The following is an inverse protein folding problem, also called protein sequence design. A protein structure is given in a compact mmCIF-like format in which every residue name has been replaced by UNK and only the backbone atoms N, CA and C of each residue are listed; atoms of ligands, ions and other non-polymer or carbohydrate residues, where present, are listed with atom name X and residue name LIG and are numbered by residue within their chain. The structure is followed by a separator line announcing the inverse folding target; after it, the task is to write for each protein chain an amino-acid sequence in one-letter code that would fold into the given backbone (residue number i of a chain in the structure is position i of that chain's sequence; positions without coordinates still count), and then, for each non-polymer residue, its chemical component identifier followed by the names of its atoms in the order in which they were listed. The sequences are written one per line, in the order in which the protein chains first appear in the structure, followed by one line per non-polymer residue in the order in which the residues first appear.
data_IF_720938103715
#
_entry.id   IF_720938103715
#
_cell.length_a   1.000
_cell.length_b   1.000
_cell.length_c   1.000
_cell.angle_alpha   90.00
_cell.angle_beta   90.00
_cell.angle_gamma   90.00
#
_symmetry.space_group_name_H-M   'P 1'
#
loop_
_entity.id
_entity.type
_entity.pdbx_description
1 polymer ?
#
# COMPACT_ATOMS: atom_id res chain seq x y z
N UNK A 1 -25.83 -21.79 26.59
CA UNK A 1 -25.06 -21.64 25.50
C UNK A 1 -25.92 -20.86 24.68
N UNK A 2 -25.90 -19.77 24.10
CA UNK A 2 -26.68 -19.26 22.90
C UNK A 2 -25.26 -18.53 22.23
N UNK A 3 -24.58 -18.57 20.91
CA UNK A 3 -24.11 -18.47 19.77
C UNK A 3 -24.21 -16.77 19.91
N UNK A 4 -22.55 -16.61 20.60
CA UNK A 4 -21.71 -15.45 19.88
C UNK A 4 -20.64 -15.71 19.11
N UNK A 5 -21.30 -15.61 17.89
CA UNK A 5 -20.18 -15.40 16.48
C UNK A 5 -20.48 -14.07 16.05
N UNK A 6 -19.48 -13.58 15.91
CA UNK A 6 -19.67 -12.65 14.88
C UNK A 6 -18.75 -13.03 13.89
N UNK A 7 -19.43 -12.96 12.78
CA UNK A 7 -19.03 -12.81 11.36
C UNK A 7 -19.84 -11.90 10.23
N UNK A 8 -19.57 -12.08 9.05
CA UNK A 8 -18.24 -11.29 8.59
C UNK A 8 -17.95 -10.34 8.55
N UNK A 9 -16.89 -9.39 8.74
CA UNK A 9 -16.12 -8.48 7.79
C UNK A 9 -15.83 -9.31 6.25
N UNK A 10 -15.67 -10.29 6.14
CA UNK A 10 -15.21 -11.41 4.94
C UNK A 10 -16.41 -10.91 3.88
N UNK A 11 -17.17 -10.36 3.92
CA UNK A 11 -18.21 -9.50 2.69
C UNK A 11 -17.71 -8.82 1.52
N UNK A 12 -17.94 -7.99 2.67
CA UNK A 12 -16.84 -6.89 2.47
C UNK A 12 -15.92 -6.76 1.16
N UNK A 13 -14.24 -7.58 1.65
CA UNK A 13 -13.42 -8.03 1.11
C UNK A 13 -13.83 -8.88 0.10
N UNK A 14 -14.74 -10.07 -0.32
CA UNK A 14 -14.58 -11.04 -1.01
C UNK A 14 -15.64 -10.26 -1.96
N UNK A 15 -16.75 -9.05 -1.71
CA UNK A 15 -16.90 -8.66 -2.86
C UNK A 15 -15.85 -7.27 -3.58
N UNK A 16 -15.47 -6.80 -2.86
CA UNK A 16 -14.14 -5.66 -3.25
C UNK A 16 -13.18 -6.63 -4.50
N UNK A 17 -12.61 -8.01 -3.88
CA UNK A 17 -12.18 -8.82 -4.80
C UNK A 17 -12.81 -8.88 -5.92
N UNK A 18 -13.85 -9.88 -6.11
CA UNK A 18 -14.43 -9.74 -7.27
C UNK A 18 -14.66 -8.53 -8.14
N UNK A 19 -14.89 -7.15 -7.49
CA UNK A 19 -15.07 -6.41 -8.53
C UNK A 19 -13.61 -5.74 -9.12
N UNK A 20 -12.73 -6.39 -8.61
CA UNK A 20 -11.22 -6.23 -9.03
C UNK A 20 -11.25 -7.29 -10.31
N UNK A 21 -11.36 -8.19 -10.39
CA UNK A 21 -11.51 -9.31 -11.09
C UNK A 21 -12.18 -9.28 -12.36
N UNK A 22 -13.28 -8.67 -12.17
CA UNK A 22 -14.38 -7.79 -13.54
C UNK A 22 -13.80 -6.75 -13.73
N UNK A 23 -13.04 -5.91 -13.08
CA UNK A 23 -12.15 -4.55 -13.73
C UNK A 23 -11.19 -5.25 -14.92
N UNK A 24 -10.35 -5.60 -14.35
CA UNK A 24 -8.98 -6.39 -14.66
C UNK A 24 -9.77 -7.57 -16.06
N UNK A 25 -10.70 -8.04 -16.10
CA UNK A 25 -11.17 -8.97 -17.06
C UNK A 25 -11.40 -7.49 -18.35
N UNK A 26 -12.52 -7.05 -17.76
CA UNK A 26 -13.22 -5.59 -18.68
C UNK A 26 -12.10 -4.74 -19.04
N UNK A 27 -10.52 -4.62 -18.64
CA UNK A 27 -9.37 -4.22 -19.10
C UNK A 27 -8.38 -4.89 -20.11
N UNK A 28 -8.78 -6.03 -19.94
CA UNK A 28 -8.07 -6.96 -21.04
C UNK A 28 -9.07 -7.30 -21.97
N UNK A 29 -10.88 -7.31 -22.34
CA UNK A 29 -11.16 -7.47 -23.05
C UNK A 29 -11.18 -5.84 -23.85
N UNK A 30 -10.49 -4.78 -23.31
CA UNK A 30 -10.54 -3.66 -24.18
C UNK A 30 -9.26 -3.13 -24.59
N UNK A 31 -7.75 -4.49 -24.41
CA UNK A 31 -6.94 -4.21 -25.42
C UNK A 31 -6.12 -3.30 -24.52
N UNK A 32 -6.34 -2.92 -22.88
CA UNK A 32 -5.18 -2.67 -21.96
C UNK A 32 -4.09 -2.74 -21.89
N UNK A 33 -3.44 -2.14 -21.59
CA UNK A 33 -2.11 -2.25 -21.57
C UNK A 33 -1.32 -2.71 -20.44
N UNK A 34 -0.19 -3.85 -20.34
CA UNK A 34 -0.29 -4.38 -18.84
C UNK A 34 0.05 -3.07 -17.54
N UNK A 35 0.83 -2.09 -18.06
CA UNK A 35 0.99 -1.25 -17.07
C UNK A 35 -0.74 -0.31 -16.77
N UNK A 36 -1.60 -0.65 -17.26
CA UNK A 36 -2.93 0.17 -17.04
C UNK A 36 -3.81 -0.88 -16.29
N UNK A 37 -3.50 -2.44 -15.97
CA UNK A 37 -3.39 -3.11 -15.25
C UNK A 37 -2.88 -3.65 -13.92
N UNK A 38 -1.84 -3.28 -14.54
CA UNK A 38 -0.57 -3.28 -12.80
C UNK A 38 -1.39 -2.04 -12.03
N UNK A 39 -1.82 -0.66 -12.58
CA UNK A 39 -1.98 0.08 -12.09
C UNK A 39 -3.49 -0.08 -11.30
N UNK A 40 -4.23 -0.80 -12.15
CA UNK A 40 -6.21 -0.80 -10.98
C UNK A 40 -5.84 -2.08 -10.15
N UNK A 41 -4.54 -3.27 -10.40
CA UNK A 41 -4.20 -3.90 -8.66
C UNK A 41 -3.61 -2.97 -7.65
N UNK A 42 -2.51 -2.37 -8.33
CA UNK A 42 -2.10 -1.25 -7.37
C UNK A 42 -2.86 -0.53 -6.47
N UNK A 43 -3.67 0.44 -7.10
CA UNK A 43 -4.80 1.14 -6.89
C UNK A 43 -6.28 0.22 -5.85
N UNK A 44 -6.21 -0.95 -5.93
CA UNK A 44 -6.87 -1.70 -5.54
C UNK A 44 -6.32 -2.11 -3.98
N UNK A 45 -4.83 -2.45 -4.09
CA UNK A 45 -4.02 -2.92 -2.66
C UNK A 45 -4.08 -1.31 -1.45
N UNK A 46 -3.72 -0.30 -2.75
CA UNK A 46 -3.68 0.81 -1.38
C UNK A 46 -5.28 1.45 -1.04
N UNK A 47 -6.47 0.76 -1.63
CA UNK A 47 -7.86 1.45 -0.93
C UNK A 47 -7.95 0.23 0.20
N UNK A 48 -7.31 -0.90 -0.27
CA UNK A 48 -7.49 -1.78 1.01
C UNK A 48 -6.80 -1.51 2.31
N UNK A 49 -5.32 -0.89 1.99
CA UNK A 49 -5.03 -0.34 3.03
C UNK A 49 -5.35 0.79 3.24
N UNK A 50 -5.75 2.15 2.78
CA UNK A 50 -6.47 2.92 3.21
C UNK A 50 -7.52 2.78 4.54
N UNK A 51 -8.34 1.61 3.36
CA UNK A 51 -9.83 0.92 4.31
C UNK A 51 -9.47 0.24 5.57
N UNK A 52 -8.30 -0.10 6.19
CA UNK A 52 -7.50 -1.21 7.04
C UNK A 52 -6.86 -0.35 8.17
N UNK A 53 -6.04 0.62 7.39
CA UNK A 53 -4.97 1.36 8.31
C UNK A 53 -5.18 2.79 7.64
N UNK A 54 -5.74 3.84 7.61
CA UNK A 54 -5.57 4.78 6.88
C UNK A 54 -4.40 5.93 7.27
N UNK A 55 -3.60 5.68 8.46
CA UNK A 55 -2.70 6.27 8.87
C UNK A 55 -1.34 5.49 7.84
N UNK A 56 -1.05 4.44 7.56
CA UNK A 56 -0.45 3.63 6.79
C UNK A 56 -0.35 3.93 6.08
N UNK A 57 -1.47 4.10 5.08
CA UNK A 57 -1.89 4.97 3.72
C UNK A 57 -1.53 6.31 3.08
N UNK A 58 -1.35 7.29 4.68
CA UNK A 58 -0.73 8.05 3.58
C UNK A 58 0.76 8.19 3.78
N UNK A 59 1.10 7.35 5.02
CA UNK A 59 2.61 7.22 5.00
C UNK A 59 3.09 6.83 3.65
N UNK A 60 2.23 5.64 2.84
CA UNK A 60 2.60 4.89 1.93
C UNK A 60 2.41 6.03 0.84
N UNK A 61 2.14 6.78 0.49
CA UNK A 61 1.93 8.31 -0.18
C UNK A 61 2.89 8.68 -0.24
N UNK A 62 3.41 9.63 0.81
CA UNK A 62 4.70 10.18 1.63
C UNK A 62 5.78 9.82 1.46
N UNK A 63 5.96 8.49 1.39
CA UNK A 63 6.92 6.94 1.37
C UNK A 63 7.54 7.24 -0.22
N UNK A 64 6.75 7.43 -1.34
CA UNK A 64 7.06 7.80 -2.89
C UNK A 64 7.92 8.77 -2.79
N UNK A 65 8.06 10.02 -2.07
CA UNK A 65 9.41 10.73 -2.69
C UNK A 65 10.64 10.19 -2.35
N UNK A 66 10.84 9.73 -1.30
CA UNK A 66 12.47 9.25 -1.11
C UNK A 66 12.64 8.35 -1.96
N UNK A 67 13.65 7.92 -2.29
CA UNK A 67 14.21 6.77 -2.76
C UNK A 67 14.51 5.65 -2.35
N UNK A 68 14.98 5.96 -0.94
CA UNK A 68 14.60 5.06 0.14
C UNK A 68 14.36 5.47 1.39
N UNK A 69 13.46 4.40 2.33
CA UNK A 69 12.91 4.45 3.31
C UNK A 69 13.61 3.75 4.37
N UNK A 70 14.27 4.16 5.74
CA UNK A 70 14.47 3.55 6.70
C UNK A 70 13.95 4.44 7.95
N UNK A 71 14.35 3.65 9.17
CA UNK A 71 13.46 4.50 10.32
C UNK A 71 13.21 5.91 10.57
N UNK A 72 14.64 6.66 10.46
CA UNK A 72 14.91 7.71 10.40
C UNK A 72 13.94 8.80 9.40
N UNK A 73 13.78 8.24 8.20
CA UNK A 73 12.88 9.18 7.17
C UNK A 73 11.64 8.65 7.31
N UNK A 74 11.03 7.60 7.90
CA UNK A 74 9.96 7.16 8.66
C UNK A 74 9.73 8.30 9.41
N UNK A 75 10.39 8.38 10.60
CA UNK A 75 10.04 9.46 11.69
C UNK A 75 9.81 10.70 11.17
N UNK A 76 10.72 11.32 10.11
CA UNK A 76 10.30 12.75 9.32
C UNK A 76 9.05 13.11 8.58
N UNK A 77 8.71 11.77 7.87
CA UNK A 77 7.71 11.38 7.35
C UNK A 77 6.09 11.53 8.05
N UNK A 78 6.40 11.20 9.45
CA UNK A 78 5.45 11.30 10.36
C UNK A 78 5.48 12.26 11.32
N UNK A 79 5.91 13.50 10.59
CA UNK A 79 6.18 14.70 11.15
C UNK A 79 7.10 15.32 12.47
N UNK A 80 8.51 14.57 11.98
CA UNK A 80 9.76 15.00 12.71
C UNK A 80 9.35 14.52 14.25
N UNK A 81 8.93 12.91 13.73
CA UNK A 81 8.85 12.24 15.12
C UNK A 81 9.98 11.34 14.71
N UNK A 82 11.44 11.59 15.17
CA UNK A 82 13.15 10.85 14.69
C UNK A 82 13.21 10.14 15.72
N UNK A 83 12.87 10.86 16.96
CA UNK A 83 13.49 10.12 18.45
C UNK A 83 12.33 8.90 18.59
N UNK A 84 11.07 8.36 17.71
CA UNK A 84 10.22 7.66 18.52
C UNK A 84 11.15 6.45 17.63
N UNK A 85 12.22 5.73 17.72
CA UNK A 85 12.51 4.77 17.28
C UNK A 85 11.94 3.10 16.98
N UNK A 86 11.30 2.97 18.11
CA UNK A 86 10.89 1.55 18.12
C UNK A 86 9.62 1.94 17.31
N UNK A 87 8.70 2.56 17.38
CA UNK A 87 7.50 3.06 16.62
C UNK A 87 8.00 3.12 15.39
N UNK A 88 9.02 3.66 15.02
CA UNK A 88 9.40 4.23 13.29
C UNK A 88 9.93 2.95 12.59
N UNK A 89 10.67 1.97 13.67
CA UNK A 89 10.79 0.86 13.21
C UNK A 89 9.63 -0.24 12.80
N UNK A 90 8.56 0.13 13.73
CA UNK A 90 7.47 -1.11 13.91
C UNK A 90 6.56 -0.75 12.44
N UNK A 91 6.45 0.58 12.12
CA UNK A 91 6.16 1.59 10.67
C UNK A 91 7.13 0.70 9.36
N UNK A 92 8.63 1.01 9.61
CA UNK A 92 9.35 0.24 8.71
C UNK A 92 8.84 -1.47 8.34
N UNK A 93 8.79 -2.37 9.14
CA UNK A 93 7.75 -3.68 9.65
C UNK A 93 6.79 -3.56 8.68
N UNK A 94 6.18 -3.18 8.81
CA UNK A 94 4.60 -2.70 8.15
C UNK A 94 5.15 -2.29 6.80
N UNK A 95 5.71 -1.77 6.53
CA UNK A 95 5.68 -1.01 5.32
C UNK A 95 6.57 -2.38 4.47
N UNK A 96 7.50 -2.98 5.26
CA UNK A 96 7.87 -4.54 4.53
C UNK A 96 7.54 -5.68 4.17
N UNK A 97 5.79 -5.83 4.85
CA UNK A 97 4.91 -6.68 4.01
C UNK A 97 4.07 -6.23 3.02
N UNK A 98 4.42 -4.84 2.44
CA UNK A 98 3.55 -4.80 1.53
C UNK A 98 4.01 -4.94 0.05
N UNK A 99 3.06 -5.66 -0.75
CA UNK A 99 3.70 -6.61 -1.69
C UNK A 99 4.37 -5.97 -2.94
N UNK A 100 4.75 -4.56 -2.80
CA UNK A 100 5.20 -3.90 -3.53
C UNK A 100 6.55 -2.95 -2.90
N UNK A 101 7.13 -3.42 -1.76
CA UNK A 101 8.16 -2.85 -1.67
C UNK A 101 9.05 -4.20 -0.71
N UNK A 102 10.45 -3.83 -1.54
CA UNK A 102 11.35 -4.43 -1.21
C UNK A 102 12.81 -4.19 -0.60
N UNK A 103 13.39 -5.01 0.56
CA UNK A 103 14.35 -4.93 1.75
C UNK A 103 15.22 -4.49 0.87
N UNK A 104 15.97 -3.72 1.28
CA UNK A 104 17.35 -3.31 1.03
C UNK A 104 18.72 -3.87 1.84
N UNK A 105 19.89 -4.14 1.53
CA UNK A 105 20.77 -5.03 2.16
C UNK A 105 21.61 -4.28 3.25
N UNK A 106 21.57 -3.08 3.05
CA UNK A 106 21.57 -2.00 3.92
C UNK A 106 21.06 -1.23 4.95
N UNK A 107 19.44 -1.81 5.29
CA UNK A 107 18.74 -1.95 6.08
C UNK A 107 17.88 -0.35 5.18
N UNK A 108 16.73 -0.72 5.53
CA UNK A 108 15.66 0.29 4.72
C UNK A 108 14.89 -1.26 3.76
N UNK A 109 13.85 -0.05 3.06
CA UNK A 109 12.95 -0.55 1.73
C UNK A 109 13.08 0.62 0.56
N UNK A 110 12.54 -0.27 -0.24
CA UNK A 110 12.64 0.80 -1.23
C UNK A 110 11.23 0.37 -2.08
N UNK A 111 10.26 1.41 -2.59
CA UNK A 111 9.44 0.71 -3.50
C UNK A 111 10.10 -0.05 -4.65
N UNK A 112 8.65 -0.99 -5.59
CA UNK A 112 9.10 -1.21 -6.76
C UNK A 112 8.94 0.36 -7.81
N UNK A 113 9.79 0.10 -8.77
CA UNK A 113 9.55 1.51 -9.69
C UNK A 113 8.86 1.74 -10.14
N UNK A 114 7.56 0.89 -10.50
CA UNK A 114 6.47 0.88 -11.26
C UNK A 114 5.05 1.51 -9.76
N UNK A 115 5.17 0.80 -8.72
CA UNK A 115 4.45 1.03 -7.74
C UNK A 115 4.82 2.51 -7.50
N UNK A 116 5.98 2.95 -7.72
CA UNK A 116 6.62 4.17 -7.13
C UNK A 116 5.59 5.53 -7.84
N UNK A 117 6.31 4.99 -9.65
CA UNK A 117 5.35 5.74 -10.63
C UNK A 117 4.22 6.31 -10.37
N UNK A 118 3.37 4.66 -10.01
CA UNK A 118 1.97 5.31 -10.23
C UNK A 118 1.41 6.24 -8.76
N UNK A 119 2.10 5.69 -7.42
CA UNK A 119 1.81 6.94 -6.46
C UNK A 119 2.51 8.75 -7.03
N UNK A 120 3.41 8.76 -7.53
CA UNK A 120 3.63 10.16 -8.10
C UNK A 120 2.80 10.64 -8.73
N UNK A 121 2.67 9.50 -10.26
CA UNK A 121 1.84 10.12 -11.44
C UNK A 121 0.04 10.72 -10.35
N UNK A 122 -0.23 10.21 -9.62
CA UNK A 122 -1.40 11.08 -8.86
C UNK A 122 -1.01 11.96 -8.05
N UNK A 123 0.26 12.48 -7.61
CA UNK A 123 0.38 14.05 -6.88
C UNK A 123 0.49 15.12 -8.29
N UNK A 124 0.86 14.75 -9.45
CA UNK A 124 1.16 15.93 -10.11
C UNK A 124 -0.42 16.49 -10.95
N UNK A 125 -1.60 15.92 -10.45
CA UNK A 125 -2.79 15.97 -10.91
C UNK A 125 -3.43 16.89 -9.60
#
# INVERSE_FOLDING_TARGET
MPFDAPFPESDMFSSNRRLLERRVVTLLAHGASPDEIERQIFLYDLRQIQQQDPELAQLVRAAAIPPMLNSAVIGVLRRDQENDRQTNLDWLQKLQRLGFVKSQPIGGVTYEETARRFLLTKWEQ
#
